data_IF_292793871820
#
_entry.id   IF_292793871820
#
_cell.length_a   1.000
_cell.length_b   1.000
_cell.length_c   1.000
_cell.angle_alpha   90.00
_cell.angle_beta   90.00
_cell.angle_gamma   90.00
#
_symmetry.space_group_name_H-M   'P 1'
#
loop_
_entity.id
_entity.type
_entity.pdbx_description
1 polymer ?
#
# COMPACT_ATOMS: atom_id res chain seq x y z
N UNK A 1 6.01 -3.45 9.58
CA UNK A 1 6.01 -3.48 10.88
C UNK A 1 5.08 -2.10 11.19
N UNK A 2 5.52 -0.68 10.58
CA UNK A 2 5.18 0.48 10.73
C UNK A 2 3.60 0.46 9.98
N UNK A 3 3.76 0.08 9.02
CA UNK A 3 2.36 0.05 8.24
C UNK A 3 1.23 -0.65 8.93
N UNK A 4 1.34 -1.61 9.52
CA UNK A 4 0.27 -2.84 10.36
C UNK A 4 -0.11 -1.57 11.57
N UNK A 5 0.76 -0.99 12.21
CA UNK A 5 0.61 -0.21 13.56
C UNK A 5 0.13 0.82 12.71
N UNK A 6 0.36 1.86 11.80
CA UNK A 6 -0.50 3.04 11.27
C UNK A 6 -1.81 2.45 10.51
N UNK A 7 -2.20 1.42 9.89
CA UNK A 7 -3.41 0.74 9.73
C UNK A 7 -4.00 0.32 11.04
N UNK A 8 -3.64 -0.22 11.96
CA UNK A 8 -4.42 -0.20 13.59
C UNK A 8 -4.95 1.09 13.63
N UNK A 9 -3.97 2.04 14.06
CA UNK A 9 -4.13 3.24 14.78
C UNK A 9 -5.68 4.18 13.97
N UNK A 10 -5.39 4.05 12.12
CA UNK A 10 -6.15 4.79 11.36
C UNK A 10 -7.61 4.36 11.55
N UNK A 11 -7.54 2.87 11.95
CA UNK A 11 -9.06 2.81 12.10
C UNK A 11 -9.62 2.92 13.33
N UNK A 12 -8.64 3.28 14.55
CA UNK A 12 -9.22 3.75 15.44
C UNK A 12 -9.68 5.34 15.87
N UNK A 13 -8.52 6.27 14.63
CA UNK A 13 -8.52 7.62 14.40
C UNK A 13 -9.26 8.26 13.17
N UNK A 14 -9.40 7.54 11.92
CA UNK A 14 -9.51 8.38 10.71
C UNK A 14 -10.53 8.65 10.94
N UNK A 15 -10.68 10.07 10.63
CA UNK A 15 -12.05 11.19 10.27
C UNK A 15 -12.57 10.72 9.08
N UNK A 16 -13.53 11.18 8.36
CA UNK A 16 -14.51 11.15 7.62
C UNK A 16 -13.58 11.43 5.94
N UNK A 17 -12.66 12.84 6.20
CA UNK A 17 -12.39 13.27 5.42
C UNK A 17 -10.99 12.24 4.82
N UNK A 18 -9.90 11.50 5.98
CA UNK A 18 -9.50 11.09 5.89
C UNK A 18 -9.83 9.60 5.26
N UNK A 19 -11.08 9.70 5.27
CA UNK A 19 -11.71 7.78 4.81
C UNK A 19 -11.81 7.95 3.58
N UNK A 20 -12.02 9.44 2.91
CA UNK A 20 -12.32 9.65 1.39
C UNK A 20 -10.96 9.71 0.95
N UNK A 21 -10.36 10.00 1.55
CA UNK A 21 -8.97 10.62 0.98
C UNK A 21 -8.04 9.73 0.94
N UNK A 22 -8.21 8.58 1.54
CA UNK A 22 -7.85 6.82 1.17
C UNK A 22 -8.47 6.54 0.35
N UNK A 23 -10.15 6.34 0.24
CA UNK A 23 -10.62 5.64 -1.03
C UNK A 23 -10.27 6.62 -2.36
N UNK A 24 -10.08 7.05 -2.22
CA UNK A 24 -9.46 8.33 -3.48
C UNK A 24 -8.36 7.32 -3.73
N UNK A 25 -7.47 7.35 -2.98
CA UNK A 25 -6.12 6.79 -3.66
C UNK A 25 -5.90 5.30 -3.92
N UNK A 26 -7.05 4.36 -3.20
CA UNK A 26 -7.22 2.75 -3.37
C UNK A 26 -7.78 3.11 -5.22
N UNK A 27 -8.58 4.19 -5.25
CA UNK A 27 -9.47 4.13 -6.55
C UNK A 27 -8.80 4.72 -7.65
N UNK A 28 -7.80 5.67 -7.19
CA UNK A 28 -6.39 5.72 -8.34
C UNK A 28 -5.42 4.74 -8.54
N UNK A 29 -5.24 4.44 -8.08
CA UNK A 29 -4.49 2.62 -7.76
C UNK A 29 -5.29 1.99 -8.91
N UNK A 30 -6.14 1.56 -8.55
CA UNK A 30 -7.12 0.43 -9.20
C UNK A 30 -7.25 1.21 -10.73
N UNK A 31 -7.49 2.26 -10.87
CA UNK A 31 -7.58 2.74 -11.92
C UNK A 31 -6.33 2.68 -13.00
N UNK A 32 -5.24 3.15 -12.36
CA UNK A 32 -4.15 3.29 -13.46
C UNK A 32 -3.42 1.44 -13.37
N UNK A 33 -3.83 0.38 -13.01
CA UNK A 33 -4.04 -1.10 -13.08
C UNK A 33 -4.74 -1.57 -14.01
N UNK A 34 -6.12 -1.40 -14.48
CA UNK A 34 -7.38 -1.50 -14.90
C UNK A 34 -6.94 -0.79 -16.46
N UNK A 35 -6.15 0.56 -16.50
CA UNK A 35 -6.01 1.06 -17.93
C UNK A 35 -4.40 1.07 -18.42
N UNK A 36 -3.60 -0.05 -17.92
CA UNK A 36 -2.47 0.24 -18.38
C UNK A 36 -1.32 1.26 -17.68
N UNK A 37 -1.94 2.15 -16.79
CA UNK A 37 -0.96 3.36 -16.62
C UNK A 37 -0.43 2.98 -15.42
N UNK A 38 1.05 2.60 -15.37
CA UNK A 38 2.22 2.17 -13.90
C UNK A 38 2.36 3.16 -13.20
N UNK A 39 2.72 4.77 -14.19
CA UNK A 39 2.79 5.95 -13.26
C UNK A 39 1.55 6.23 -12.18
N UNK A 40 0.17 5.93 -12.98
CA UNK A 40 -0.99 6.49 -12.48
C UNK A 40 -1.32 5.18 -10.62
N UNK A 41 -1.33 3.97 -11.41
CA UNK A 41 -0.98 2.90 -9.99
C UNK A 41 -0.17 3.34 -9.02
N UNK A 42 1.12 3.23 -9.38
CA UNK A 42 2.38 3.99 -8.32
C UNK A 42 1.83 5.51 -7.59
N UNK A 43 1.56 6.25 -8.22
CA UNK A 43 0.95 7.37 -7.33
C UNK A 43 -0.26 7.16 -6.39
N UNK A 44 -0.87 6.60 -6.28
CA UNK A 44 -1.91 6.21 -6.23
C UNK A 44 -2.17 4.85 -5.07
N UNK A 45 -0.61 3.88 -5.39
CA UNK A 45 -0.54 3.17 -4.19
C UNK A 45 0.55 3.99 -3.02
N UNK A 46 1.37 5.46 -3.35
CA UNK A 46 2.01 5.67 -2.51
C UNK A 46 0.97 7.01 -1.92
N UNK A 47 -0.03 7.63 -2.32
CA UNK A 47 -1.23 8.35 -2.09
C UNK A 47 -1.95 7.41 -0.63
N UNK A 48 -1.93 5.99 -1.14
CA UNK A 48 -2.75 5.01 -0.03
C UNK A 48 -1.69 5.05 0.95
N UNK A 49 -0.49 4.51 1.21
CA UNK A 49 -0.30 4.54 2.43
C UNK A 49 0.22 5.89 3.19
N UNK A 50 0.57 6.98 2.31
CA UNK A 50 0.40 8.22 3.03
C UNK A 50 -0.54 8.62 3.87
N UNK A 51 -1.61 7.84 3.03
CA UNK A 51 -3.52 8.36 3.66
C UNK A 51 -3.58 7.62 4.83
N UNK A 52 -3.07 6.23 4.93
CA UNK A 52 -3.48 5.61 5.89
C UNK A 52 -2.47 6.13 6.83
N UNK A 53 -1.17 6.19 6.66
CA UNK A 53 -0.36 6.83 8.00
C UNK A 53 -1.07 8.29 8.80
N UNK A 54 -1.17 9.30 7.79
CA UNK A 54 -1.70 10.48 8.06
C UNK A 54 -3.18 9.92 8.72
N UNK A 55 -3.77 9.29 9.01
CA UNK A 55 -5.22 8.82 9.38
C UNK A 55 -5.03 8.57 11.25
N UNK A 56 -3.43 7.48 11.02
CA UNK A 56 -3.40 7.06 12.23
C UNK A 56 -3.23 8.21 13.26
N UNK A 57 -3.01 9.39 12.55
CA UNK A 57 -2.59 10.44 13.93
C UNK A 57 -1.20 10.42 14.57
N UNK A 58 -0.25 9.83 14.33
CA UNK A 58 0.74 9.41 14.72
C UNK A 58 2.11 10.34 13.59
N UNK A 59 2.63 11.08 13.98
CA UNK A 59 3.70 11.75 13.23
C UNK A 59 5.05 10.75 12.86
N UNK A 60 5.11 10.37 13.79
CA UNK A 60 6.05 9.10 14.25
C UNK A 60 6.35 7.97 12.94
N UNK A 61 4.49 7.30 13.10
CA UNK A 61 4.39 6.65 11.93
C UNK A 61 4.49 7.22 10.13
N UNK A 62 4.09 8.20 10.36
CA UNK A 62 4.26 9.09 9.09
C UNK A 62 5.51 9.29 8.61
N UNK A 63 6.55 9.83 9.36
CA UNK A 63 7.53 9.68 9.00
C UNK A 63 8.03 8.36 8.86
N UNK A 64 7.49 7.62 9.41
CA UNK A 64 8.57 6.11 9.15
C UNK A 64 8.09 5.71 7.41
N UNK A 65 6.68 5.79 7.82
CA UNK A 65 6.09 5.25 6.65
C UNK A 65 6.48 6.05 5.02
N UNK A 66 6.71 7.32 5.41
CA UNK A 66 7.29 8.10 3.93
C UNK A 66 8.76 7.30 4.15
N UNK A 67 9.24 6.90 5.04
CA UNK A 67 10.97 6.50 4.80
C UNK A 67 10.89 5.35 4.38
N UNK A 68 10.14 4.70 4.29
CA UNK A 68 10.16 3.16 3.73
C UNK A 68 9.51 3.35 2.57
N UNK A 69 8.76 3.79 2.20
CA UNK A 69 8.53 4.51 0.39
C UNK A 69 9.13 4.88 -0.04
N UNK A 70 9.81 6.10 0.68
CA UNK A 70 11.17 6.54 -0.27
C UNK A 70 12.08 5.08 -0.74
N UNK A 71 12.84 4.53 -0.11
CA UNK A 71 13.56 3.46 0.03
C UNK A 71 12.76 2.44 -0.98
N UNK A 72 11.86 2.44 -1.33
CA UNK A 72 10.77 1.41 -1.94
C UNK A 72 11.05 1.80 -3.36
N UNK A 73 10.73 3.09 -3.23
CA UNK A 73 11.08 3.95 -4.53
C UNK A 73 12.45 3.71 -5.25
N UNK A 74 13.18 4.40 -4.83
CA UNK A 74 14.22 3.34 -5.34
C UNK A 74 14.99 2.34 -5.58
N UNK A 75 14.48 1.15 -4.85
CA UNK A 75 13.86 -0.14 -5.32
C UNK A 75 13.35 -0.14 -6.81
N UNK A 76 12.34 0.73 -7.20
CA UNK A 76 11.40 0.53 -8.46
C UNK A 76 12.32 0.96 -9.37
N UNK A 77 13.60 2.22 -9.07
CA UNK A 77 14.15 2.83 -10.11
C UNK A 77 15.07 1.40 -11.16
N UNK A 78 15.57 0.36 -10.01
CA UNK A 78 15.67 -0.93 -11.17
C UNK A 78 14.70 -1.72 -11.83
N UNK A 79 13.46 -1.17 -11.57
CA UNK A 79 12.16 -1.48 -12.92
C UNK A 79 11.21 -2.68 -11.92
N UNK A 80 11.15 -2.38 -10.40
CA UNK A 80 10.46 -3.20 -9.50
C UNK A 80 9.25 -2.48 -9.26
N UNK A 81 8.38 -1.44 -9.97
CA UNK A 81 7.39 -1.09 -9.70
C UNK A 81 5.89 -1.90 -10.42
N UNK A 82 4.92 -0.85 -10.35
CA UNK A 82 3.84 -1.57 -10.80
C UNK A 82 3.75 -2.94 -11.76
N UNK A 83 5.26 -2.49 -12.69
CA UNK A 83 5.73 -3.63 -13.73
C UNK A 83 5.56 -5.04 -13.75
N UNK A 84 5.46 -5.48 -11.96
CA UNK A 84 5.89 -6.63 -11.61
C UNK A 84 4.53 -7.87 -11.69
N UNK A 85 4.87 -8.66 -12.56
CA UNK A 85 3.57 -9.54 -13.16
C UNK A 85 3.04 -10.16 -11.79
N UNK A 86 1.33 -9.89 -11.90
CA UNK A 86 0.35 -10.25 -10.86
C UNK A 86 0.44 -9.15 -9.51
N UNK A 87 1.80 -8.38 -9.61
CA UNK A 87 1.58 -7.38 -8.12
C UNK A 87 0.30 -6.21 -8.31
N UNK A 88 0.47 -5.91 -9.22
CA UNK A 88 -0.54 -5.11 -9.19
C UNK A 88 -2.06 -5.12 -9.15
N UNK A 89 -2.88 -6.66 -9.22
CA UNK A 89 -3.75 -6.70 -8.78
C UNK A 89 -3.88 -7.38 -7.63
N UNK A 90 -3.06 -7.92 -7.06
CA UNK A 90 -3.15 -8.65 -5.87
C UNK A 90 -3.29 -7.78 -4.91
N UNK A 91 -2.10 -6.12 -5.12
CA UNK A 91 -2.31 -5.03 -4.40
C UNK A 91 -3.59 -3.99 -4.05
N UNK A 92 -3.97 -3.78 -5.05
CA UNK A 92 -5.58 -3.22 -5.48
C UNK A 92 -6.55 -3.96 -3.95
N UNK A 93 -6.49 -5.35 -4.65
CA UNK A 93 -7.37 -6.17 -3.84
C UNK A 93 -7.16 -6.34 -2.23
N UNK A 94 -5.88 -5.93 -2.03
CA UNK A 94 -5.20 -5.90 -0.95
C UNK A 94 -5.81 -4.62 0.24
N UNK A 95 -5.32 -3.33 -1.04
CA UNK A 95 -5.64 -1.86 -1.01
C UNK A 95 -7.62 -1.91 -0.42
N UNK A 96 -8.33 -2.18 -0.92
CA UNK A 96 -9.53 -2.75 -1.00
C UNK A 96 -10.07 -2.90 0.48
N UNK A 97 -9.25 -4.25 0.88
CA UNK A 97 -9.55 -5.01 2.11
C UNK A 97 -8.51 -4.01 3.40
N UNK A 98 -7.76 -3.46 3.17
CA UNK A 98 -7.35 -2.50 4.47
C UNK A 98 -8.38 -1.18 4.20
N UNK A 99 -8.70 -0.70 3.29
CA UNK A 99 -10.11 0.56 3.27
C UNK A 99 -10.81 -0.36 4.04
N UNK A 100 -11.41 -1.40 3.80
CA UNK A 100 -12.65 -1.21 4.56
C UNK A 100 -12.85 -1.77 6.07
N UNK A 101 -11.59 -2.11 5.97
CA UNK A 101 -11.27 -2.59 7.77
C UNK A 101 -11.34 -1.01 8.87
N UNK A 102 -10.44 -0.10 7.66
CA UNK A 102 -10.34 0.99 8.54
C UNK A 102 -11.77 1.76 8.74
N UNK A 103 -12.24 2.01 7.50
CA UNK A 103 -13.88 2.48 7.57
C UNK A 103 -14.57 1.73 8.21
N UNK A 104 -15.09 0.33 8.91
CA UNK A 104 -15.61 -0.31 9.55
C UNK A 104 -14.96 0.11 11.02
N UNK A 105 -13.59 0.71 11.25
CA UNK A 105 -13.12 0.98 12.66
C UNK A 105 -12.82 0.14 13.89
N UNK A 106 -12.47 -1.49 12.85
CA UNK A 106 -12.11 -2.35 12.95
C UNK A 106 -10.44 -2.58 13.69
N UNK A 107 -9.40 -2.27 14.28
CA UNK A 107 -8.30 -1.73 14.39
C UNK A 107 -7.50 -3.36 13.74
N UNK A 108 -7.69 -4.25 14.56
CA UNK A 108 -7.15 -5.94 14.55
C UNK A 108 -7.71 -6.22 12.83
N UNK A 109 -8.72 -6.25 12.49
CA UNK A 109 -8.70 -6.45 10.78
C UNK A 109 -7.88 -5.16 9.93
N UNK A 110 -7.61 -4.13 10.81
CA UNK A 110 -6.97 -3.44 9.60
C UNK A 110 -5.44 -3.42 9.77
N UNK A 111 -5.07 -3.56 11.17
CA UNK A 111 -4.01 -4.50 11.29
C UNK A 111 -3.40 -5.95 10.37
N UNK A 112 -4.52 -6.46 10.45
CA UNK A 112 -3.96 -8.30 9.90
C UNK A 112 -3.82 -7.85 8.00
N UNK A 113 -4.73 -6.91 7.79
CA UNK A 113 -4.95 -6.55 5.94
C UNK A 113 -4.08 -6.22 5.78
N UNK A 114 -3.56 -5.31 6.40
CA UNK A 114 -1.70 -4.79 6.08
C UNK A 114 -0.32 -5.79 6.24
N UNK A 115 -0.63 -6.10 7.19
CA UNK A 115 0.38 -7.44 7.14
C UNK A 115 0.21 -8.43 6.01
N UNK A 116 -1.20 -8.62 5.53
CA UNK A 116 -1.09 -9.52 4.60
C UNK A 116 -0.49 -9.04 3.65
N UNK A 117 -0.72 -7.69 2.98
CA UNK A 117 -0.62 -6.64 1.80
C UNK A 117 1.16 -6.70 2.04
N UNK A 118 1.87 -7.05 2.77
CA UNK A 118 3.32 -7.05 3.30
C UNK A 118 3.56 -7.84 2.83
N UNK A 119 3.38 -9.02 3.58
CA UNK A 119 3.45 -10.54 2.83
C UNK A 119 3.58 -10.90 2.04
N UNK A 120 2.78 -10.36 0.99
CA UNK A 120 2.57 -10.82 -0.57
C UNK A 120 3.52 -9.26 -1.32
N UNK A 121 3.65 -8.09 -0.86
CA UNK A 121 4.49 -7.52 -1.54
C UNK A 121 5.90 -8.30 -1.43
N UNK A 122 6.14 -8.33 -0.28
CA UNK A 122 7.66 -8.75 -0.27
C UNK A 122 8.05 -10.53 -1.46
N UNK A 123 7.08 -11.04 -1.00
CA UNK A 123 6.99 -12.35 -1.90
C UNK A 123 6.95 -11.96 -3.72
N UNK A 124 6.44 -11.00 -3.72
CA UNK A 124 6.41 -10.38 -4.98
C UNK A 124 7.78 -10.22 -5.76
N UNK A 125 8.17 -9.27 -4.36
CA UNK A 125 10.01 -8.95 -4.80
C UNK A 125 10.49 -9.94 -4.74
N UNK A 126 10.41 -10.92 -4.06
CA UNK A 126 11.44 -11.86 -3.93
C UNK A 126 11.13 -12.87 -5.15
N UNK A 127 10.09 -13.41 -5.84
CA UNK A 127 10.35 -13.81 -6.83
C UNK A 127 10.27 -13.14 -8.24
N UNK A 128 10.06 -11.69 -8.20
CA UNK A 128 11.17 -10.81 -9.64
C UNK A 128 12.81 -10.70 -9.34
N UNK A 129 12.93 -10.86 -8.70
CA UNK A 129 14.19 -10.93 -8.22
C UNK A 129 14.71 -12.41 -8.70
N UNK A 130 14.47 -13.07 -7.83
CA UNK A 130 15.01 -14.75 -8.35
C UNK A 130 14.64 -14.39 -10.19
N UNK A 131 13.61 -14.15 -10.62
CA UNK A 131 13.40 -14.35 -11.99
C UNK A 131 14.41 -13.92 -13.01
N UNK A 132 14.79 -12.19 -12.84
CA UNK A 132 15.77 -11.54 -12.84
C UNK A 132 17.23 -12.09 -13.09
N UNK A 133 17.28 -12.46 -11.75
CA UNK A 133 18.85 -13.33 -11.62
C UNK A 133 18.87 -14.71 -12.52
N UNK A 134 17.95 -15.77 -12.29
CA UNK A 134 18.17 -17.25 -12.87
C UNK A 134 17.81 -17.66 -14.00
N UNK A 135 16.57 -15.75 -14.42
CA UNK A 135 15.51 -16.52 -15.61
C UNK A 135 14.47 -17.53 -15.19
N UNK A 136 14.02 -17.67 -14.25
CA UNK A 136 12.85 -18.68 -13.85
C UNK A 136 11.48 -17.38 -13.39
#
# INVERSE_FOLDING_TARGET
>A
IQETAASRLAAANATPAELRAIEAAAETCRHGHLTGQYSLFDRGDDDFHAGVAAASHNQFLVAAVREARRLQRQSNIIGMSGGIGGHAAGAVDEHAAIYRAIRDGDPDAAAHAAGVHLDNTLEDYRREIQRRLFGR
#
